data_IF_394246919889
#
_entry.id   IF_394246919889
#
_cell.length_a   1.000
_cell.length_b   1.000
_cell.length_c   1.000
_cell.angle_alpha   90.00
_cell.angle_beta   90.00
_cell.angle_gamma   90.00
#
_symmetry.space_group_name_H-M   'P 1'
#
loop_
_entity.id
_entity.type
_entity.pdbx_description
1 polymer ?
#
# COMPACT_ATOMS: atom_id res chain seq x y z
N UNK A 1 23.49 -15.75 11.34
CA UNK A 1 24.12 -14.66 11.62
C UNK A 1 22.90 -13.32 11.24
N UNK A 2 22.60 -12.75 12.08
CA UNK A 2 21.81 -12.22 12.35
C UNK A 2 21.37 -10.50 11.08
N UNK A 3 20.88 -10.68 10.27
CA UNK A 3 20.75 -9.56 9.30
C UNK A 3 19.61 -8.82 9.92
N UNK A 4 19.61 -7.71 10.06
CA UNK A 4 17.93 -6.98 10.54
C UNK A 4 18.03 -6.31 8.88
N UNK A 5 16.64 -6.35 8.36
CA UNK A 5 16.36 -5.52 7.10
C UNK A 5 15.51 -4.39 7.86
N UNK A 6 15.56 -3.07 7.96
CA UNK A 6 14.81 -2.42 8.21
C UNK A 6 14.20 -1.46 7.13
N UNK A 7 12.78 -0.65 7.73
CA UNK A 7 12.61 0.16 6.86
C UNK A 7 11.62 1.30 7.96
N UNK A 8 12.10 2.54 7.77
CA UNK A 8 11.84 3.61 8.59
C UNK A 8 10.67 4.57 8.23
N UNK A 9 10.05 5.03 8.81
CA UNK A 9 8.84 5.45 8.28
C UNK A 9 9.12 7.29 9.14
N UNK A 10 9.14 8.17 8.78
CA UNK A 10 9.52 9.06 9.58
C UNK A 10 8.61 10.44 9.15
N UNK A 11 8.61 11.75 10.40
CA UNK A 11 8.11 12.80 9.67
C UNK A 11 9.00 14.08 10.47
N UNK A 12 8.94 14.72 8.95
CA UNK A 12 10.70 15.55 9.41
C UNK A 12 11.80 14.78 9.11
N UNK A 13 11.93 14.67 10.30
CA UNK A 13 13.95 13.57 10.44
C UNK A 13 13.66 13.02 11.57
N UNK A 14 12.65 12.73 12.10
CA UNK A 14 12.34 12.00 13.12
C UNK A 14 11.27 10.50 12.69
N UNK A 15 12.05 9.62 13.24
CA UNK A 15 10.31 8.35 13.04
C UNK A 15 9.82 8.32 13.74
N UNK A 16 8.16 8.17 12.91
CA UNK A 16 6.81 7.72 13.45
C UNK A 16 6.30 6.44 13.34
N UNK A 17 6.95 5.41 12.71
CA UNK A 17 6.82 3.96 12.58
C UNK A 17 8.11 3.39 12.09
N UNK A 18 7.86 1.87 11.59
CA UNK A 18 8.91 1.18 11.51
C UNK A 18 8.55 -0.04 11.26
N UNK A 19 9.29 -1.12 10.13
CA UNK A 19 9.13 -2.49 9.72
C UNK A 19 10.96 -2.82 9.79
N UNK A 20 10.78 -4.26 10.75
CA UNK A 20 11.70 -4.72 10.50
C UNK A 20 11.65 -5.76 10.62
N UNK A 21 13.05 -6.80 9.27
CA UNK A 21 12.85 -8.11 9.16
C UNK A 21 13.82 -9.10 9.89
N UNK A 22 14.07 -9.89 10.75
CA UNK A 22 15.13 -10.66 11.05
C UNK A 22 15.37 -11.71 10.34
N UNK A 23 16.20 -12.06 9.42
CA UNK A 23 16.31 -13.26 8.63
C UNK A 23 16.76 -14.61 9.03
N UNK A 24 16.97 -14.49 10.25
CA UNK A 24 17.70 -15.83 11.21
C UNK A 24 16.64 -16.57 11.81
N UNK A 25 15.76 -15.69 12.18
CA UNK A 25 14.69 -16.07 13.21
C UNK A 25 13.43 -16.47 12.42
N UNK A 26 13.35 -15.19 10.82
CA UNK A 26 12.49 -14.94 10.15
C UNK A 26 11.45 -14.31 10.76
N UNK A 27 11.49 -13.45 11.79
CA UNK A 27 10.14 -13.12 12.61
C UNK A 27 10.63 -11.52 12.12
N UNK A 28 9.17 -11.24 12.40
CA UNK A 28 8.76 -9.83 11.68
C UNK A 28 8.24 -8.66 12.93
N UNK A 29 8.80 -7.44 13.22
CA UNK A 29 8.28 -6.36 13.70
C UNK A 29 7.80 -5.31 12.61
N UNK A 30 6.50 -4.67 14.00
CA UNK A 30 6.38 -3.34 13.32
C UNK A 30 5.90 -2.46 14.25
N UNK A 31 6.06 -1.20 13.99
CA UNK A 31 5.25 -0.35 15.03
C UNK A 31 5.13 1.17 14.53
N UNK A 32 4.64 1.72 15.51
CA UNK A 32 4.23 3.07 15.33
C UNK A 32 4.43 3.92 16.77
N UNK A 33 5.02 5.27 16.52
CA UNK A 33 5.08 6.02 17.28
C UNK A 33 5.52 7.14 17.35
N UNK A 34 4.80 8.33 18.30
CA UNK A 34 4.55 9.89 18.30
C UNK A 34 6.23 10.44 17.93
N UNK A 35 6.24 11.38 16.73
CA UNK A 35 8.09 12.00 17.36
C UNK A 35 8.27 12.62 18.57
N UNK A 36 7.18 13.30 19.15
CA UNK A 36 7.08 14.61 19.60
C UNK A 36 6.54 13.95 20.81
N UNK A 37 7.73 14.61 21.88
CA UNK A 37 7.53 14.51 23.62
C UNK A 37 6.00 15.18 23.91
N UNK A 38 5.44 16.25 23.43
CA UNK A 38 4.00 16.78 23.77
C UNK A 38 2.83 17.47 22.42
N UNK A 39 2.03 17.28 22.81
CA UNK A 39 0.62 17.44 22.01
C UNK A 39 0.74 18.79 21.13
N UNK A 40 1.10 20.04 21.90
CA UNK A 40 1.16 21.42 20.97
C UNK A 40 2.81 21.14 19.96
N UNK A 41 3.17 20.31 20.54
CA UNK A 41 4.69 20.50 18.91
C UNK A 41 4.12 19.75 18.09
N UNK A 42 2.44 18.86 18.28
CA UNK A 42 2.24 18.62 16.82
C UNK A 42 1.42 19.52 15.85
N UNK A 43 1.12 20.26 16.55
CA UNK A 43 0.35 21.76 16.38
C UNK A 43 1.20 22.35 14.92
N UNK A 44 2.48 22.34 15.33
CA UNK A 44 3.30 22.76 14.22
C UNK A 44 3.82 22.03 13.16
N UNK A 45 3.33 20.39 12.98
CA UNK A 45 3.96 19.66 12.13
C UNK A 45 3.21 20.17 10.20
N UNK A 46 3.85 20.54 9.68
CA UNK A 46 3.87 20.30 8.11
C UNK A 46 3.42 19.09 7.86
N UNK A 47 2.53 18.73 6.29
CA UNK A 47 2.63 17.63 6.12
C UNK A 47 3.84 17.22 5.70
N UNK A 48 4.23 15.88 5.65
CA UNK A 48 5.74 15.75 5.44
C UNK A 48 5.65 15.34 3.99
N UNK A 49 6.78 16.28 3.63
CA UNK A 49 6.88 16.04 1.91
C UNK A 49 7.27 14.49 1.10
N UNK A 50 7.95 14.02 2.23
CA UNK A 50 8.29 12.33 1.88
C UNK A 50 6.87 11.38 1.81
N UNK A 51 6.15 11.91 2.63
CA UNK A 51 5.01 10.99 2.92
C UNK A 51 3.13 11.14 2.00
N UNK A 52 2.92 10.57 1.45
CA UNK A 52 1.42 11.46 1.02
C UNK A 52 0.18 11.59 1.66
N UNK A 53 0.77 11.48 2.81
CA UNK A 53 -0.46 12.09 3.83
C UNK A 53 0.18 12.16 5.06
N UNK A 54 0.68 12.96 6.00
CA UNK A 54 0.65 12.68 7.43
C UNK A 54 -0.55 11.92 8.17
N UNK A 55 0.16 11.20 9.01
CA UNK A 55 -0.88 10.51 10.24
C UNK A 55 -2.02 11.80 10.74
N UNK A 56 -3.28 11.59 11.07
CA UNK A 56 -4.02 12.78 11.56
C UNK A 56 -3.68 13.09 13.21
N UNK A 57 -3.53 14.68 13.06
CA UNK A 57 -3.27 14.79 15.02
C UNK A 57 -4.02 13.39 15.76
N UNK A 58 -5.20 13.39 15.42
CA UNK A 58 -5.81 12.07 16.31
C UNK A 58 -4.95 10.71 16.22
N UNK A 59 -4.09 10.25 15.26
CA UNK A 59 -3.66 9.13 15.24
C UNK A 59 -2.22 9.05 15.72
N UNK A 60 -1.41 10.06 15.76
CA UNK A 60 -0.65 10.40 16.26
C UNK A 60 -0.48 10.80 17.88
N UNK A 61 -1.95 11.10 18.37
CA UNK A 61 -1.98 10.59 19.67
C UNK A 61 -2.10 9.57 20.63
N UNK A 62 -3.02 9.07 19.47
CA UNK A 62 -2.24 7.03 20.03
C UNK A 62 -1.58 6.85 20.65
N UNK A 63 -0.52 6.73 19.57
CA UNK A 63 1.15 6.39 19.47
C UNK A 63 1.99 6.98 20.78
N UNK A 64 2.00 5.98 20.92
CA UNK A 64 3.28 5.80 22.33
C UNK A 64 4.77 6.99 21.91
N UNK A 65 5.34 7.53 22.10
CA UNK A 65 6.12 8.33 22.31
C UNK A 65 6.99 8.01 21.92
N UNK A 66 8.16 8.08 20.42
CA UNK A 66 9.61 7.47 19.74
C UNK A 66 10.85 6.86 21.12
N UNK A 67 10.87 7.82 21.72
CA UNK A 67 11.69 7.69 22.81
C UNK A 67 11.22 6.70 24.11
N UNK A 68 9.86 5.92 24.09
CA UNK A 68 9.76 4.83 24.98
C UNK A 68 9.98 3.72 24.22
N UNK A 69 10.28 3.79 23.04
CA UNK A 69 10.43 3.01 22.10
C UNK A 69 12.28 2.49 22.23
N UNK A 70 12.97 2.97 22.68
CA UNK A 70 14.63 2.96 22.98
C UNK A 70 14.49 1.93 23.15
N UNK A 71 14.43 1.20 24.40
CA UNK A 71 14.62 -0.33 24.71
C UNK A 71 14.11 -1.44 23.30
N UNK A 72 13.30 -1.45 22.81
CA UNK A 72 12.99 -2.44 21.94
C UNK A 72 14.47 -2.20 20.64
N UNK A 73 14.45 -1.26 20.28
CA UNK A 73 15.58 -0.33 19.10
C UNK A 73 16.44 -0.99 19.49
N UNK A 74 17.11 -0.88 20.76
CA UNK A 74 18.51 -0.79 21.50
C UNK A 74 18.45 -2.72 21.16
N UNK A 75 17.69 -3.63 22.12
CA UNK A 75 17.18 -5.11 21.91
C UNK A 75 17.41 -5.32 20.36
N UNK A 76 16.64 -4.93 19.59
CA UNK A 76 16.85 -5.62 18.57
C UNK A 76 18.01 -5.31 17.54
N UNK A 77 18.77 -4.00 17.32
CA UNK A 77 19.94 -3.67 17.20
C UNK A 77 21.54 -4.10 17.64
N UNK A 78 21.26 -4.64 18.85
CA UNK A 78 22.13 -5.03 19.81
C UNK A 78 22.08 -6.36 19.12
N UNK A 79 21.27 -7.74 18.58
CA UNK A 79 21.17 -8.93 18.53
C UNK A 79 21.65 -9.19 16.69
N UNK A 80 20.85 -7.70 16.49
CA UNK A 80 21.37 -7.59 14.96
C UNK A 80 23.37 -7.93 14.81
N UNK A 81 23.72 -9.18 13.82
CA UNK A 81 25.14 -8.67 13.11
C UNK A 81 25.48 -7.71 12.20
N UNK A 82 24.02 -7.57 11.33
CA UNK A 82 24.22 -6.14 10.24
C UNK A 82 22.81 -5.37 9.82
N UNK A 83 22.63 -4.50 9.79
CA UNK A 83 21.44 -3.79 9.46
C UNK A 83 21.20 -3.41 7.85
N UNK A 84 20.25 -3.99 7.33
CA UNK A 84 20.16 -3.77 5.62
C UNK A 84 19.04 -2.63 5.87
N UNK A 85 19.38 -1.73 5.51
CA UNK A 85 18.13 -0.11 5.28
C UNK A 85 17.57 -0.16 3.93
N UNK A 86 16.16 -0.19 3.83
CA UNK A 86 15.16 0.04 2.58
C UNK A 86 15.55 2.03 2.10
N UNK A 87 16.27 2.95 2.74
CA UNK A 87 17.00 3.81 2.37
C UNK A 87 18.10 4.46 3.21
N UNK A 88 18.00 5.85 3.36
CA UNK A 88 19.30 6.31 3.83
C UNK A 88 18.81 6.92 5.04
N UNK A 89 18.95 6.19 6.46
CA UNK A 89 17.93 6.55 7.53
C UNK A 89 18.82 7.23 8.19
N UNK A 90 20.94 7.56 8.24
CA UNK A 90 21.71 7.75 9.35
C UNK A 90 21.08 9.58 10.07
N UNK A 91 20.51 10.30 9.37
CA UNK A 91 20.24 11.75 9.49
C UNK A 91 18.92 11.02 10.75
N UNK A 92 18.30 10.22 10.01
CA UNK A 92 16.65 10.13 10.72
C UNK A 92 16.99 9.30 12.03
N UNK A 93 17.69 8.89 12.08
CA UNK A 93 18.24 8.04 13.38
C UNK A 93 19.00 8.77 14.39
N UNK A 94 19.56 9.32 13.78
CA UNK A 94 20.46 10.61 14.77
C UNK A 94 19.60 12.11 15.53
N UNK A 95 18.57 12.57 14.31
CA UNK A 95 17.30 13.17 15.02
C UNK A 95 16.65 12.33 15.84
N UNK A 96 15.83 11.07 15.59
CA UNK A 96 15.29 10.44 16.62
C UNK A 96 15.64 10.06 17.91
N UNK A 97 16.88 9.40 18.10
CA UNK A 97 17.30 9.27 19.61
C UNK A 97 18.89 10.18 19.90
N UNK A 98 19.24 10.96 19.47
CA UNK A 98 20.56 11.66 19.45
C UNK A 98 21.50 11.23 19.11
N UNK A 99 22.51 11.99 18.93
CA UNK A 99 23.92 12.00 18.19
C UNK A 99 25.04 10.75 19.12
N UNK A 100 25.03 10.98 20.54
CA UNK A 100 25.22 10.25 21.32
C UNK A 100 24.53 8.96 21.84
N UNK A 101 23.48 8.70 21.16
CA UNK A 101 22.82 7.83 21.86
C UNK A 101 23.09 6.27 21.28
N UNK A 102 22.67 5.31 21.91
CA UNK A 102 23.32 3.80 21.95
C UNK A 102 22.84 3.10 20.55
N UNK A 103 21.59 3.14 20.18
CA UNK A 103 21.09 3.03 19.19
C UNK A 103 21.48 3.76 17.63
N UNK A 104 21.83 5.04 17.74
CA UNK A 104 22.68 5.70 16.44
C UNK A 104 23.73 4.80 16.24
N UNK A 105 24.66 5.13 17.54
CA UNK A 105 26.02 3.85 17.10
C UNK A 105 26.04 2.82 16.76
N UNK A 106 24.93 1.90 17.23
CA UNK A 106 24.69 0.77 16.65
C UNK A 106 24.68 0.55 15.37
N UNK A 107 23.69 1.51 14.94
CA UNK A 107 23.11 1.75 13.59
C UNK A 107 24.29 2.31 12.55
N UNK A 108 25.14 3.08 13.06
CA UNK A 108 26.13 3.47 12.40
C UNK A 108 27.59 2.26 12.16
N UNK A 109 27.10 1.72 13.26
CA UNK A 109 28.43 0.09 13.27
C UNK A 109 27.72 -1.04 12.29
N UNK A 110 26.38 -0.88 12.06
CA UNK A 110 26.01 -1.99 11.65
C UNK A 110 25.21 -2.07 10.61
N UNK A 111 24.86 -0.61 9.90
CA UNK A 111 23.85 -0.51 8.57
C UNK A 111 25.41 -0.38 7.22
N UNK A 112 24.47 -1.22 6.39
CA UNK A 112 25.20 -1.14 5.06
C UNK A 112 24.38 -0.18 4.31
N UNK A 113 25.41 0.48 3.35
CA UNK A 113 24.72 1.19 2.12
C UNK A 113 23.59 0.83 1.82
N UNK A 114 22.08 1.01 1.79
CA UNK A 114 21.33 0.68 1.15
C UNK A 114 21.44 0.33 -0.86
N UNK A 115 21.58 -0.61 -0.55
CA UNK A 115 21.29 -1.38 -2.47
C UNK A 115 20.40 -0.34 -3.10
N UNK A 116 20.82 0.12 -4.53
CA UNK A 116 19.32 0.77 -5.06
C UNK A 116 18.61 -0.64 -5.45
N UNK A 117 17.19 -0.65 -5.01
CA UNK A 117 16.78 -2.19 -6.03
C UNK A 117 16.90 -2.01 -6.69
N UNK A 118 17.63 -3.52 -7.69
CA UNK A 118 17.46 -3.60 -8.85
C UNK A 118 16.31 -4.47 -9.71
N UNK A 119 15.33 -4.31 -9.17
CA UNK A 119 14.02 -4.40 -9.63
C UNK A 119 12.57 -3.82 -8.32
N UNK A 120 11.75 -3.14 -9.05
CA UNK A 120 10.59 -2.72 -7.79
C UNK A 120 9.73 -3.16 -8.11
N UNK A 121 8.89 -4.37 -7.47
CA UNK A 121 7.59 -4.68 -7.77
C UNK A 121 6.44 -4.10 -7.90
N UNK A 122 5.81 -3.93 -9.04
CA UNK A 122 4.59 -3.35 -9.62
C UNK A 122 3.36 -4.22 -9.61
N UNK A 123 2.22 -3.91 -9.08
CA UNK A 123 1.03 -4.11 -8.56
C UNK A 123 0.21 -3.86 -9.38
N UNK A 124 -0.49 -4.28 -10.08
CA UNK A 124 -1.86 -3.96 -11.32
C UNK A 124 -3.07 -4.24 -10.47
N UNK A 125 -4.04 -3.48 -10.01
CA UNK A 125 -5.49 -4.41 -10.13
C UNK A 125 -6.36 -3.27 -10.17
N UNK A 126 -7.39 -3.79 -10.65
CA UNK A 126 -8.54 -3.08 -10.62
C UNK A 126 -10.11 -4.07 -10.02
N UNK A 127 -11.45 -3.12 -9.57
CA UNK A 127 -11.70 -3.44 -8.68
C UNK A 127 -13.33 -3.20 -9.44
N UNK A 128 -14.35 -4.35 -9.40
CA UNK A 128 -15.70 -4.13 -9.42
C UNK A 128 -16.28 -4.06 -8.44
N UNK A 129 -17.40 -2.94 -8.34
CA UNK A 129 -18.02 -2.17 -7.21
C UNK A 129 -19.60 -2.30 -7.54
N UNK A 130 -20.02 -2.46 -6.54
CA UNK A 130 -21.66 -2.24 -6.22
C UNK A 130 -21.88 -1.09 -4.76
N UNK A 131 -22.66 -0.40 -5.58
CA UNK A 131 -22.39 1.20 -4.84
C UNK A 131 -21.63 1.32 -3.79
N UNK A 132 -20.10 1.95 -4.82
CA UNK A 132 -19.02 1.99 -4.14
C UNK A 132 -18.50 0.83 -3.00
N UNK A 133 -18.65 -0.60 -3.26
CA UNK A 133 -18.36 -1.52 -2.53
C UNK A 133 -17.88 -2.55 -3.35
N UNK A 134 -16.62 -3.26 -3.33
CA UNK A 134 -16.51 -4.22 -3.99
C UNK A 134 -17.05 -5.61 -3.95
N UNK A 135 -17.62 -5.80 -5.04
CA UNK A 135 -18.02 -7.37 -5.19
C UNK A 135 -16.79 -8.20 -6.19
N UNK A 136 -15.67 -8.03 -6.31
CA UNK A 136 -14.78 -8.28 -7.15
C UNK A 136 -13.77 -7.44 -7.22
N UNK A 137 -12.45 -8.18 -7.76
CA UNK A 137 -11.58 -8.06 -7.66
C UNK A 137 -10.56 -8.78 -8.50
N UNK A 138 -9.46 -8.45 -9.22
CA UNK A 138 -8.20 -9.15 -9.63
C UNK A 138 -6.74 -8.00 -9.79
N UNK A 139 -5.67 -8.49 -9.53
CA UNK A 139 -4.27 -7.73 -9.34
C UNK A 139 -3.54 -8.95 -9.94
N UNK A 140 -2.08 -8.13 -10.72
CA UNK A 140 -1.27 -8.82 -10.70
C UNK A 140 0.28 -7.77 -10.28
N UNK A 141 0.74 -8.59 -9.33
CA UNK A 141 1.70 -7.86 -8.72
C UNK A 141 3.00 -8.58 -9.88
N UNK A 142 3.99 -7.65 -10.60
CA UNK A 142 5.24 -8.07 -11.00
C UNK A 142 6.56 -7.50 -10.50
N UNK A 143 7.15 -8.98 -10.24
CA UNK A 143 7.87 -9.02 -9.69
C UNK A 143 9.38 -9.78 -10.77
N UNK A 144 10.93 -9.78 -10.44
CA UNK A 144 11.35 -9.34 -11.49
C UNK A 144 11.65 -10.57 -12.10
N UNK A 145 11.11 -12.26 -11.73
CA UNK A 145 11.19 -13.34 -12.30
C UNK A 145 9.63 -14.06 -12.12
N UNK A 146 8.86 -13.32 -11.78
CA UNK A 146 7.70 -13.92 -11.98
C UNK A 146 6.40 -13.12 -11.88
N UNK A 147 4.87 -13.24 -12.09
CA UNK A 147 3.94 -12.24 -11.84
C UNK A 147 3.07 -13.47 -11.55
N UNK A 148 2.92 -12.70 -9.95
CA UNK A 148 1.98 -13.23 -9.20
C UNK A 148 0.68 -12.61 -8.92
N UNK A 149 -0.82 -13.81 -9.06
CA UNK A 149 -2.36 -13.33 -9.23
C UNK A 149 -3.08 -13.38 -8.07
N UNK A 150 -3.20 -12.07 -7.74
CA UNK A 150 -4.47 -12.48 -6.98
C UNK A 150 -6.00 -11.73 -7.61
N UNK A 151 -7.25 -12.24 -6.72
CA UNK A 151 -8.31 -12.67 -7.75
C UNK A 151 -9.89 -12.64 -6.57
N UNK A 152 -10.29 -12.58 -6.48
CA UNK A 152 -11.48 -12.63 -5.74
C UNK A 152 -12.82 -12.33 -5.85
N UNK A 153 -14.46 -12.81 -4.86
CA UNK A 153 -15.37 -11.96 -5.02
C UNK A 153 -15.49 -12.20 -3.31
N UNK A 154 -16.32 -10.93 -3.44
CA UNK A 154 -16.47 -10.74 -1.71
C UNK A 154 -18.07 -10.36 -2.01
N UNK A 155 -18.74 -10.36 -0.87
CA UNK A 155 -20.02 -9.60 -0.49
C UNK A 155 -19.82 -8.60 0.30
N UNK A 156 -20.37 -7.64 -0.42
CA UNK A 156 -20.42 -5.78 -0.22
C UNK A 156 -21.01 -5.67 1.05
N UNK A 157 -22.44 -6.54 1.54
CA UNK A 157 -22.87 -6.07 2.68
C UNK A 157 -23.08 -7.04 2.92
N UNK A 158 -23.59 -7.26 4.83
CA UNK A 158 -23.91 -8.36 5.51
C UNK A 158 -25.70 -9.06 5.01
N UNK A 159 -26.02 -7.61 4.85
CA UNK A 159 -27.68 -8.10 4.69
C UNK A 159 -28.47 -8.88 3.19
N UNK A 160 -28.15 -10.03 3.09
CA UNK A 160 -28.91 -10.93 1.52
C UNK A 160 -29.84 -10.02 0.94
N UNK A 161 -30.85 -9.61 1.75
CA UNK A 161 -32.20 -8.89 1.02
C UNK A 161 -31.60 -7.52 0.38
N UNK A 162 -30.94 -6.63 1.28
CA UNK A 162 -30.20 -5.67 0.58
C UNK A 162 -29.64 -5.98 -0.77
N UNK A 163 -28.73 -7.07 -0.86
CA UNK A 163 -27.72 -7.12 -1.96
C UNK A 163 -28.98 -7.71 -2.95
N UNK A 164 -30.00 -8.39 -2.88
CA UNK A 164 -30.83 -8.82 -3.75
C UNK A 164 -31.44 -7.39 -3.90
N UNK A 165 -32.10 -6.58 -3.23
CA UNK A 165 -32.56 -5.61 -3.56
C UNK A 165 -32.28 -4.44 -4.68
N UNK A 166 -30.84 -4.43 -4.37
CA UNK A 166 -29.88 -3.83 -5.11
C UNK A 166 -29.32 -4.12 -6.31
N UNK A 167 -29.08 -5.42 -6.03
CA UNK A 167 -28.81 -6.34 -7.69
C UNK A 167 -30.09 -6.02 -8.78
N UNK A 168 -31.13 -6.96 -8.33
CA UNK A 168 -32.25 -6.48 -9.22
C UNK A 168 -32.78 -5.25 -9.52
N UNK A 169 -32.23 -4.39 -9.35
CA UNK A 169 -32.80 -2.78 -9.47
C UNK A 169 -31.87 -1.95 -10.33
N UNK A 170 -30.13 -2.35 -10.32
CA UNK A 170 -29.06 -1.39 -10.60
C UNK A 170 -28.15 -2.18 -11.51
N UNK A 171 -27.70 -3.47 -10.78
CA UNK A 171 -26.67 -4.26 -11.42
C UNK A 171 -26.82 -5.54 -12.19
N UNK A 172 -28.06 -6.06 -12.27
CA UNK A 172 -28.60 -7.44 -12.87
C UNK A 172 -27.59 -7.24 -14.19
N UNK A 173 -27.36 -6.14 -15.07
CA UNK A 173 -27.04 -6.24 -16.46
C UNK A 173 -25.48 -5.71 -16.29
N UNK A 174 -24.74 -5.36 -15.01
CA UNK A 174 -23.89 -4.30 -15.35
C UNK A 174 -22.27 -4.85 -14.74
N UNK A 175 -22.62 -5.61 -13.60
CA UNK A 175 -21.29 -6.72 -12.93
C UNK A 175 -21.92 -7.84 -13.65
N UNK A 176 -19.91 -8.54 -13.62
CA UNK A 176 -19.99 -9.99 -14.19
C UNK A 176 -20.36 -11.24 -13.59
N UNK A 177 -20.51 -10.61 -12.33
CA UNK A 177 -21.20 -11.83 -11.46
C UNK A 177 -22.70 -12.08 -11.01
N UNK A 178 -22.97 -13.39 -10.65
CA UNK A 178 -24.27 -13.54 -10.29
C UNK A 178 -24.66 -13.13 -9.06
N UNK A 179 -25.36 -12.97 -8.91
CA UNK A 179 -26.63 -13.05 -7.17
C UNK A 179 -25.97 -14.22 -6.22
N UNK A 180 -25.92 -14.86 -7.02
CA UNK A 180 -25.66 -16.29 -5.80
C UNK A 180 -24.62 -16.28 -5.23
N UNK A 181 -23.77 -16.07 -6.68
CA UNK A 181 -22.14 -16.08 -6.18
C UNK A 181 -21.84 -14.95 -5.33
N UNK A 182 -22.09 -13.44 -5.69
CA UNK A 182 -22.47 -12.59 -4.69
C UNK A 182 -22.74 -12.99 -3.30
N UNK A 183 -23.58 -13.48 -2.90
CA UNK A 183 -24.64 -13.68 -1.55
C UNK A 183 -23.85 -14.47 -0.91
N UNK A 184 -23.10 -16.41 -1.75
CA UNK A 184 -22.39 -17.03 -1.21
C UNK A 184 -20.70 -16.61 -0.40
N UNK A 185 -20.49 -15.86 -1.38
CA UNK A 185 -19.28 -14.53 -0.68
C UNK A 185 -18.72 -14.58 0.79
N UNK A 186 -17.67 -14.20 0.91
CA UNK A 186 -17.32 -14.05 2.46
C UNK A 186 -17.71 -12.50 2.62
N UNK A 187 -17.87 -12.03 3.46
CA UNK A 187 -18.17 -10.40 3.69
C UNK A 187 -16.73 -9.57 3.48
N UNK A 188 -16.57 -8.95 3.12
CA UNK A 188 -15.10 -7.66 1.99
C UNK A 188 -14.36 -7.63 3.21
N UNK A 189 -14.96 -7.32 4.47
CA UNK A 189 -13.73 -7.08 5.67
C UNK A 189 -12.80 -8.26 6.15
N UNK A 190 -13.52 -9.82 5.51
CA UNK A 190 -12.68 -10.93 5.88
C UNK A 190 -11.20 -11.04 4.68
N UNK A 191 -11.11 -10.24 3.73
CA UNK A 191 -10.45 -10.47 3.26
C UNK A 191 -9.18 -8.96 3.15
N UNK A 192 -9.31 -8.60 4.43
CA UNK A 192 -7.95 -7.65 5.41
C UNK A 192 -6.69 -7.65 4.80
N UNK A 193 -6.41 -9.14 5.25
CA UNK A 193 -5.37 -9.52 5.31
C UNK A 193 -4.88 -10.12 4.31
N UNK A 194 -5.74 -10.28 3.57
CA UNK A 194 -5.20 -10.49 1.85
C UNK A 194 -4.74 -9.22 1.02
N UNK A 195 -5.65 -8.84 1.11
CA UNK A 195 -4.87 -6.62 0.83
C UNK A 195 -3.85 -6.47 1.31
N UNK A 196 -3.81 -6.75 2.97
CA UNK A 196 -2.63 -6.65 3.56
C UNK A 196 -1.43 -6.73 3.15
N UNK A 197 -1.04 -8.39 2.51
CA UNK A 197 0.19 -9.59 1.81
C UNK A 197 0.24 -8.71 0.76
N UNK A 198 -0.93 -8.64 -0.02
CA UNK A 198 -0.57 -8.31 -1.42
C UNK A 198 0.25 -6.46 -1.70
N UNK A 199 -0.99 -5.86 -1.33
CA UNK A 199 -0.25 -4.30 -1.25
C UNK A 199 1.17 -4.27 -0.53
N UNK A 200 1.65 -4.95 0.72
CA UNK A 200 2.72 -4.81 1.35
C UNK A 200 4.22 -5.04 0.40
N UNK A 201 3.95 -5.80 -0.34
CA UNK A 201 5.01 -6.49 -1.65
C UNK A 201 5.16 -5.44 -2.29
N UNK A 202 4.08 -4.37 -2.68
CA UNK A 202 4.00 -3.41 -4.06
C UNK A 202 5.26 -2.50 -3.73
N UNK A 203 6.41 -2.28 -4.52
CA UNK A 203 6.81 -0.44 -4.56
C UNK A 203 6.06 0.35 -5.16
N UNK A 204 5.31 -0.03 -6.00
CA UNK A 204 4.06 0.89 -6.85
C UNK A 204 2.76 -0.01 -7.24
N UNK A 205 2.10 0.54 -6.91
CA UNK A 205 0.84 0.39 -7.12
C UNK A 205 0.17 1.39 -8.22
N UNK A 206 -0.97 0.45 -9.16
CA UNK A 206 -1.44 1.20 -10.25
C UNK A 206 -2.90 0.69 -10.37
N UNK A 207 -4.06 1.49 -10.40
CA UNK A 207 -5.65 1.35 -10.19
C UNK A 207 -6.28 2.51 -11.54
N UNK A 208 -7.27 1.63 -11.77
CA UNK A 208 -8.23 2.41 -12.87
C UNK A 208 -9.01 3.32 -12.20
N UNK A 209 -8.83 4.47 -12.07
CA UNK A 209 -9.64 5.23 -10.93
C UNK A 209 -10.24 5.71 -10.45
N UNK A 210 -10.35 6.64 -10.11
CA UNK A 210 -10.54 7.36 -8.72
C UNK A 210 -10.89 6.70 -7.19
N UNK A 211 -12.42 6.14 -8.11
CA UNK A 211 -12.84 5.53 -7.12
C UNK A 211 -12.58 3.80 -6.64
N UNK A 212 -11.58 3.72 -6.86
CA UNK A 212 -10.88 2.40 -6.64
C UNK A 212 -9.94 2.88 -4.90
N UNK A 213 -9.25 3.77 -5.11
CA UNK A 213 -8.46 4.17 -4.41
C UNK A 213 -9.21 4.72 -2.82
N UNK A 214 -10.65 5.45 -3.16
CA UNK A 214 -11.49 6.20 -2.17
C UNK A 214 -12.62 4.69 -1.68
N UNK A 215 -12.29 3.89 -2.47
CA UNK A 215 -13.00 2.82 -2.00
C UNK A 215 -12.33 2.05 -0.56
N UNK A 216 -11.13 2.14 -0.72
CA UNK A 216 -10.32 1.20 0.41
C UNK A 216 -10.13 1.59 1.56
N UNK A 217 -10.52 3.23 1.35
CA UNK A 217 -10.61 4.26 2.28
C UNK A 217 -11.65 4.02 3.50
N UNK A 218 -12.69 3.80 2.26
CA UNK A 218 -14.68 3.68 2.33
C UNK A 218 -14.20 2.57 3.31
N UNK A 219 -13.84 0.83 3.08
CA UNK A 219 -14.45 -0.12 3.48
C UNK A 219 -13.23 -0.58 4.58
N UNK A 220 -12.13 -0.63 4.96
CA UNK A 220 -11.16 -0.89 5.83
C UNK A 220 -10.71 0.30 6.21
N UNK A 221 -11.09 1.33 6.12
CA UNK A 221 -10.63 2.82 7.20
C UNK A 221 -9.76 3.50 6.56
N UNK A 222 -9.37 4.44 7.09
CA UNK A 222 -8.28 5.34 6.57
C UNK A 222 -7.45 5.05 7.09
N UNK A 223 -6.89 4.28 7.76
CA UNK A 223 -5.69 2.91 8.62
C UNK A 223 -5.17 2.50 7.55
N UNK A 224 -5.92 1.48 6.60
CA UNK A 224 -5.34 0.45 5.61
C UNK A 224 -5.41 1.17 4.04
N UNK A 225 -5.61 2.49 3.97
CA UNK A 225 -5.95 2.95 3.19
C UNK A 225 -4.62 3.78 3.21
N UNK A 226 -4.29 4.51 4.11
CA UNK A 226 -2.89 5.48 4.14
C UNK A 226 -1.92 4.34 4.39
N UNK A 227 -1.75 2.73 5.06
CA UNK A 227 -0.56 1.88 4.74
C UNK A 227 -0.45 1.29 4.03
N UNK A 228 -0.96 1.42 2.71
CA UNK A 228 -0.78 0.82 1.57
C UNK A 228 -0.02 2.04 0.63
N UNK A 229 -0.52 3.04 0.97
CA UNK A 229 0.09 4.42 0.31
C UNK A 229 -0.56 4.12 -1.39
N UNK A 230 -2.25 3.82 -1.38
CA UNK A 230 -2.15 3.64 -2.73
C UNK A 230 -2.16 5.50 -3.12
N UNK A 231 -1.40 5.00 -4.14
CA UNK A 231 -0.78 6.55 -5.31
C UNK A 231 -1.79 6.36 -5.62
N UNK A 232 -2.75 7.11 -5.59
CA UNK A 232 -4.09 7.08 -7.08
C UNK A 232 -3.02 7.49 -7.92
N UNK A 233 -2.58 6.96 -9.19
CA UNK A 233 -1.74 6.96 -9.95
C UNK A 233 -2.93 6.64 -11.29
N UNK A 234 -4.10 7.73 -11.47
CA UNK A 234 -4.72 8.08 -11.91
C UNK A 234 -5.21 8.58 -13.12
N UNK A 235 -4.87 7.96 -14.25
CA UNK A 235 -4.32 7.68 -15.71
C UNK A 235 -2.77 7.93 -15.85
N UNK A 236 -2.18 6.75 -15.82
CA UNK A 236 -1.03 6.77 -16.68
C UNK A 236 -0.51 7.89 -17.70
N UNK A 237 -2.03 8.34 -18.73
CA UNK A 237 -1.96 8.84 -19.86
C UNK A 237 -2.37 10.40 -19.45
N UNK A 238 -1.92 11.42 -19.24
CA UNK A 238 -2.15 12.75 -19.29
C UNK A 238 -2.00 13.18 -20.81
N UNK A 239 -2.85 13.09 -21.73
CA UNK A 239 -2.51 14.33 -23.41
C UNK A 239 -2.74 15.27 -22.87
N UNK A 240 -1.80 16.30 -22.81
CA UNK A 240 -2.16 17.76 -23.07
C UNK A 240 -3.09 18.08 -21.73
N UNK A 241 -2.81 18.01 -20.81
CA UNK A 241 -3.52 17.37 -19.27
C UNK A 241 -4.14 16.86 -19.12
N UNK A 242 -4.85 16.03 -19.62
CA UNK A 242 -6.59 15.57 -20.19
C UNK A 242 -5.93 13.92 -19.28
N UNK A 243 -6.93 13.48 -18.37
CA UNK A 243 -6.85 12.02 -17.97
C UNK A 243 -7.83 11.59 -19.29
N UNK A 244 -7.04 10.57 -19.87
CA UNK A 244 -7.73 9.72 -20.90
C UNK A 244 -8.25 8.44 -20.21
N UNK A 245 -9.69 7.75 -20.70
CA UNK A 245 -10.10 6.30 -20.32
C UNK A 245 -8.98 5.81 -20.96
N UNK A 246 -9.00 4.16 -20.18
CA UNK A 246 -8.62 3.54 -20.16
C UNK A 246 -8.61 3.01 -21.59
N UNK A 247 -9.44 2.60 -22.12
CA UNK A 247 -10.15 2.38 -23.51
C UNK A 247 -9.64 2.96 -24.60
N UNK A 248 -9.62 4.54 -24.32
CA UNK A 248 -9.15 5.26 -24.93
C UNK A 248 -7.91 5.71 -25.52
N UNK A 249 -6.71 4.93 -24.32
CA UNK A 249 -4.82 4.84 -24.48
C UNK A 249 -4.97 3.34 -24.81
N UNK A 250 -5.69 2.47 -24.32
CA UNK A 250 -5.42 1.59 -25.46
C UNK A 250 -6.17 1.67 -26.84
N UNK A 251 -6.68 2.15 -27.44
CA UNK A 251 -6.84 3.06 -29.12
C UNK A 251 -5.60 3.97 -29.06
N UNK A 252 -5.20 4.91 -28.45
CA UNK A 252 -4.19 5.76 -28.70
C UNK A 252 -2.75 4.78 -28.99
N UNK A 253 -2.24 3.65 -28.15
CA UNK A 253 -1.06 3.08 -28.28
C UNK A 253 -1.25 1.38 -29.41
N UNK A 254 -1.90 1.34 -30.19
CA UNK A 254 -2.49 -0.10 -30.55
C UNK A 254 -2.67 -0.98 -29.98
N UNK A 255 -3.03 -0.92 -28.59
CA UNK A 255 -3.10 -2.02 -27.31
C UNK A 255 -4.44 -2.83 -27.38
N UNK A 256 -4.65 -3.70 -27.85
CA UNK A 256 -5.83 -5.01 -28.34
C UNK A 256 -5.69 -6.18 -27.10
N UNK A 257 -6.90 -5.74 -25.94
CA UNK A 257 -6.93 -7.46 -25.29
C UNK A 257 -8.28 -7.59 -25.59
N UNK A 258 -8.66 -8.79 -25.74
CA UNK A 258 -9.99 -9.36 -26.03
C UNK A 258 -10.81 -9.83 -24.82
N UNK A 259 -11.81 -9.40 -24.10
CA UNK A 259 -12.63 -9.85 -22.92
C UNK A 259 -13.74 -8.73 -22.85
N UNK A 260 -14.55 -9.04 -21.53
CA UNK A 260 -15.59 -8.79 -21.55
C UNK A 260 -15.26 -7.10 -20.80
N UNK A 261 -15.83 -6.12 -20.78
CA UNK A 261 -15.98 -5.12 -20.55
C UNK A 261 -16.84 -5.28 -18.94
N UNK A 262 -15.94 -4.37 -18.02
CA UNK A 262 -16.84 -3.92 -17.08
C UNK A 262 -15.95 -5.88 -15.65
N UNK A 263 -14.89 -6.58 -16.14
CA UNK A 263 -14.09 -7.11 -15.70
C UNK A 263 -13.49 -6.90 -14.90
N UNK A 264 -12.77 -6.75 -13.69
CA UNK A 264 -11.52 -6.29 -13.26
C UNK A 264 -9.62 -7.62 -13.69
N UNK A 265 -10.31 -8.14 -14.28
CA UNK A 265 -9.03 -9.03 -15.07
C UNK A 265 -8.67 -8.39 -16.28
N UNK A 266 -9.90 -8.07 -17.37
CA UNK A 266 -9.10 -7.74 -18.69
C UNK A 266 -8.97 -6.13 -18.33
N UNK A 267 -8.93 -5.45 -17.43
CA UNK A 267 -8.96 -4.01 -17.27
C UNK A 267 -7.40 -3.88 -16.54
N UNK A 268 -7.06 -5.52 -15.51
CA UNK A 268 -6.09 -4.78 -15.13
C UNK A 268 -5.15 -5.15 -16.18
N UNK A 269 -5.38 -6.28 -17.42
CA UNK A 269 -4.55 -6.74 -18.30
C UNK A 269 -4.07 -5.62 -19.76
N UNK A 270 -5.22 -4.74 -19.46
CA UNK A 270 -5.43 -3.87 -20.30
C UNK A 270 -4.13 -2.50 -20.57
N UNK A 271 -4.29 -2.12 -18.92
CA UNK A 271 -3.71 -1.59 -18.06
C UNK A 271 -2.17 -1.78 -18.23
N UNK A 272 -1.73 -3.00 -18.09
CA UNK A 272 -0.49 -3.55 -17.99
C UNK A 272 0.05 -3.31 -19.15
N UNK A 273 -0.48 -3.57 -20.23
CA UNK A 273 -0.01 -3.22 -21.46
C UNK A 273 0.05 -2.35 -21.90
N UNK A 274 -0.41 -1.28 -21.62
CA UNK A 274 -0.89 0.26 -22.36
C UNK A 274 0.56 0.92 -21.40
N UNK A 275 0.56 0.63 -20.48
CA UNK A 275 2.17 0.61 -19.53
C UNK A 275 3.12 0.29 -19.97
N UNK A 276 3.84 -0.78 -20.24
CA UNK A 276 4.40 -1.32 -20.73
C UNK A 276 4.51 -0.63 -21.92
N UNK A 277 3.62 -0.65 -22.89
CA UNK A 277 3.97 -0.07 -24.54
C UNK A 277 4.28 1.63 -24.51
N UNK A 278 3.97 2.31 -23.16
CA UNK A 278 4.46 4.12 -22.74
C UNK A 278 5.83 3.80 -22.61
N UNK A 279 6.29 2.63 -21.69
CA UNK A 279 7.78 2.90 -21.03
C UNK A 279 9.16 3.01 -21.82
N UNK A 280 8.57 2.10 -23.10
CA UNK A 280 9.06 1.62 -24.06
C UNK A 280 9.02 2.62 -25.40
N UNK A 281 8.99 3.26 -24.76
CA UNK A 281 8.51 4.78 -26.09
C UNK A 281 9.70 5.51 -25.55
#
# INVERSE_FOLDING_TARGET
MITLNIKLFTVKEKICAWEMHDTDSNAYYNGGARPFKSTASLDKLQPSDFYNSPYTKKQLKTFEYIGKMESFFSEVFTNATSIVPDGKYENIIKHTFGPNHEIYRLYQEKAVEPAPPAFQPILYIDFEAMNMRICGWYAELICENETIVYEGIAKPFSDSKYVHRLWDRVYNELLTYSIDDICEAKHIRNYERYFIDMFSRAKKIYTYGDTDALFVKKTFGNDLYNFFKIKNIDACVKVANRALSLDKCCKLFGVQVEGDLHNPKYDVLKMRACLQTIDNL
#
